data_IF_958963318138
#
_entry.id   IF_958963318138
#
_cell.length_a   1.000
_cell.length_b   1.000
_cell.length_c   1.000
_cell.angle_alpha   90.00
_cell.angle_beta   90.00
_cell.angle_gamma   90.00
#
_symmetry.space_group_name_H-M   'P 1'
#
loop_
_entity.id
_entity.type
_entity.pdbx_description
1 polymer ?
#
# COMPACT_ATOMS: atom_id res chain seq x y z
N UNK A 1 17.21 7.33 20.75
CA UNK A 1 16.02 7.48 21.37
C UNK A 1 15.45 6.38 22.18
N UNK A 2 14.45 5.72 22.88
CA UNK A 2 13.69 4.44 22.67
C UNK A 2 12.54 4.23 22.18
N UNK A 3 12.15 3.05 21.94
CA UNK A 3 11.47 2.79 21.14
C UNK A 3 9.93 3.69 21.41
N UNK A 4 9.34 3.28 22.46
CA UNK A 4 7.80 4.38 23.05
C UNK A 4 8.42 5.52 22.64
N UNK A 5 9.55 6.47 22.69
CA UNK A 5 9.44 7.83 22.56
C UNK A 5 9.44 8.19 20.76
N UNK A 6 9.99 7.08 20.03
CA UNK A 6 10.30 6.84 18.61
C UNK A 6 8.50 7.37 18.20
N UNK A 7 7.87 6.31 18.37
CA UNK A 7 6.50 5.97 18.31
C UNK A 7 5.85 7.70 18.65
N UNK A 8 5.77 7.63 19.60
CA UNK A 8 5.30 8.75 20.33
C UNK A 8 5.43 10.23 19.54
N UNK A 9 6.90 10.01 19.05
CA UNK A 9 7.24 11.03 18.24
C UNK A 9 6.49 10.78 16.90
N UNK A 10 6.13 9.80 16.42
CA UNK A 10 5.47 9.45 14.52
C UNK A 10 4.10 9.62 14.38
N UNK A 11 3.55 9.55 16.39
CA UNK A 11 2.02 8.89 16.39
C UNK A 11 1.08 10.25 15.60
N UNK A 12 1.23 11.36 15.83
CA UNK A 12 0.30 12.59 15.04
C UNK A 12 1.69 13.30 14.33
N UNK A 13 0.50 14.18 13.57
CA UNK A 13 0.97 15.31 12.35
C UNK A 13 1.48 16.68 13.41
N UNK A 14 2.82 16.98 13.09
CA UNK A 14 3.45 18.08 14.07
C UNK A 14 4.59 18.97 13.21
N UNK A 15 4.47 19.85 13.00
CA UNK A 15 5.43 20.64 12.63
C UNK A 15 6.52 20.80 13.92
N UNK A 16 7.97 20.56 13.35
CA UNK A 16 8.34 20.65 12.03
C UNK A 16 8.53 18.58 12.31
N UNK A 17 8.58 18.71 10.92
CA UNK A 17 8.91 17.56 10.69
C UNK A 17 9.55 16.34 11.63
N UNK A 18 9.10 15.35 11.97
CA UNK A 18 10.43 14.74 13.25
C UNK A 18 11.28 13.83 13.21
N UNK A 19 12.28 14.59 12.60
CA UNK A 19 13.51 13.98 11.29
C UNK A 19 14.02 12.94 12.39
N UNK A 20 14.36 13.44 13.91
CA UNK A 20 15.14 12.67 14.62
C UNK A 20 14.28 11.00 15.31
N UNK A 21 13.13 11.11 15.28
CA UNK A 21 12.44 9.92 15.33
C UNK A 21 12.61 9.19 14.21
N UNK A 22 12.55 9.69 13.19
CA UNK A 22 12.64 8.81 11.93
C UNK A 22 13.95 8.46 11.59
N UNK A 23 14.82 8.71 11.66
CA UNK A 23 16.66 8.40 11.91
C UNK A 23 16.48 7.50 12.83
N UNK A 24 16.41 7.55 13.52
CA UNK A 24 16.29 6.50 14.97
C UNK A 24 16.04 5.14 15.06
N UNK A 25 14.79 5.29 14.02
CA UNK A 25 13.61 4.42 13.61
C UNK A 25 14.71 3.33 12.67
N UNK A 26 15.34 4.40 11.89
CA UNK A 26 15.82 3.45 10.67
C UNK A 26 17.29 3.13 10.88
N UNK A 27 17.88 3.93 12.00
CA UNK A 27 19.25 3.29 12.36
C UNK A 27 18.81 1.91 13.65
N UNK A 28 17.45 1.80 13.92
CA UNK A 28 17.37 0.86 14.86
C UNK A 28 16.21 0.22 14.63
N UNK A 29 16.31 -0.47 13.03
CA UNK A 29 14.97 -1.36 12.22
C UNK A 29 14.54 -2.64 12.88
N UNK A 30 15.51 -2.91 13.60
CA UNK A 30 15.13 -4.20 13.62
C UNK A 30 14.50 -4.67 15.50
N UNK A 31 14.81 -3.43 16.14
CA UNK A 31 13.92 -3.01 17.32
C UNK A 31 12.62 -2.00 17.01
N UNK A 32 12.45 -1.42 15.84
CA UNK A 32 11.28 -0.98 15.42
C UNK A 32 10.49 -1.21 15.40
N UNK A 33 10.62 -2.61 13.76
CA UNK A 33 9.37 -3.90 12.98
C UNK A 33 8.82 -4.08 13.83
N UNK A 34 9.04 -5.07 14.82
CA UNK A 34 7.74 -5.28 15.85
C UNK A 34 6.77 -4.30 16.37
N UNK A 35 7.21 -3.18 16.81
CA UNK A 35 6.36 -1.88 17.17
C UNK A 35 5.51 -1.40 15.67
N UNK A 36 6.20 -1.34 15.06
CA UNK A 36 5.46 -1.14 13.67
C UNK A 36 4.60 -1.88 12.96
N UNK A 37 4.67 -2.97 13.15
CA UNK A 37 3.87 -4.63 12.89
C UNK A 37 2.79 -4.16 13.61
N UNK A 38 2.62 -3.88 14.83
CA UNK A 38 1.56 -3.62 15.93
C UNK A 38 1.11 -2.35 15.71
N UNK A 39 1.54 -1.41 15.23
CA UNK A 39 0.57 0.01 14.75
C UNK A 39 -0.24 -0.43 13.60
N UNK A 40 -0.07 -1.37 12.59
CA UNK A 40 -0.64 -1.51 11.42
C UNK A 40 -1.49 -2.30 11.39
N UNK A 41 -1.83 -3.52 13.10
CA UNK A 41 -2.52 -4.54 13.59
C UNK A 41 -3.72 -3.46 14.18
N UNK A 42 -2.88 -2.72 15.24
CA UNK A 42 -3.90 -1.98 15.68
C UNK A 42 -4.84 -1.04 15.37
N UNK A 43 -4.28 -0.02 13.99
CA UNK A 43 -5.10 0.65 13.14
C UNK A 43 -6.16 0.24 12.57
N UNK A 44 -6.64 -1.26 12.31
CA UNK A 44 -7.90 -2.17 12.03
C UNK A 44 -8.97 -1.84 13.23
N UNK A 45 -8.27 -1.91 14.69
CA UNK A 45 -8.96 -1.78 15.45
C UNK A 45 -9.73 -0.46 16.09
N UNK A 46 -8.72 0.67 15.52
CA UNK A 46 -9.34 2.12 16.36
C UNK A 46 -9.75 3.23 15.03
N UNK A 47 -11.04 2.73 14.63
CA UNK A 47 -11.56 3.39 13.87
C UNK A 47 -11.81 4.72 14.61
N UNK A 48 -11.71 5.15 15.72
CA UNK A 48 -11.69 6.90 16.67
C UNK A 48 -10.15 7.37 16.05
N UNK A 49 -9.13 6.74 16.21
CA UNK A 49 -7.65 6.98 15.51
C UNK A 49 -8.05 7.18 14.27
N UNK A 50 -8.35 6.85 13.10
CA UNK A 50 -8.42 6.95 12.23
C UNK A 50 -9.45 8.17 11.81
N UNK A 51 -9.95 8.64 12.29
CA UNK A 51 -11.09 9.48 12.08
C UNK A 51 -9.99 10.76 12.55
N UNK A 52 -9.12 10.47 13.23
CA UNK A 52 -8.43 11.85 14.10
C UNK A 52 -7.53 12.50 12.73
N UNK A 53 -7.66 13.50 12.04
CA UNK A 53 -6.65 13.98 11.20
C UNK A 53 -5.53 14.43 11.28
N UNK A 54 -5.06 14.32 12.46
CA UNK A 54 -3.49 14.85 13.09
C UNK A 54 -3.24 13.41 13.43
N UNK A 55 -3.51 12.33 13.79
CA UNK A 55 -3.38 10.98 13.18
C UNK A 55 -2.59 10.38 12.40
N UNK A 56 -1.07 9.87 12.00
CA UNK A 56 -0.55 9.43 11.17
C UNK A 56 0.21 8.06 11.23
N UNK A 57 0.16 7.61 12.79
CA UNK A 57 0.91 6.56 13.06
C UNK A 57 0.93 5.62 12.08
N UNK A 58 0.10 5.25 11.49
CA UNK A 58 -0.05 3.84 10.37
C UNK A 58 0.19 4.16 9.22
N UNK A 59 0.27 5.64 9.00
CA UNK A 59 1.53 6.36 7.57
C UNK A 59 2.69 6.15 7.91
N UNK A 60 3.14 6.71 8.93
CA UNK A 60 4.68 6.10 9.06
C UNK A 60 5.13 4.81 9.05
N UNK A 61 3.93 3.86 9.75
CA UNK A 61 4.68 2.96 10.09
C UNK A 61 4.42 2.18 8.43
N UNK A 62 4.02 2.52 7.71
CA UNK A 62 3.88 1.90 6.34
C UNK A 62 5.25 1.80 5.28
N UNK A 63 5.58 3.79 5.61
CA UNK A 63 6.48 4.05 4.74
C UNK A 63 7.58 3.18 5.35
N UNK A 64 8.06 3.12 6.41
CA UNK A 64 8.92 2.41 7.24
C UNK A 64 8.89 1.12 7.11
N UNK A 65 8.22 0.39 7.16
CA UNK A 65 8.25 -1.07 6.58
C UNK A 65 8.34 -1.46 5.36
N UNK A 66 7.96 -0.38 4.31
CA UNK A 66 8.42 -0.71 2.82
C UNK A 66 9.76 -0.09 2.89
N UNK A 67 10.33 1.09 3.62
CA UNK A 67 11.75 1.34 3.36
C UNK A 67 12.67 -0.04 3.95
N UNK A 68 12.21 -0.56 4.93
CA UNK A 68 13.03 -1.94 5.67
C UNK A 68 13.01 -3.06 4.76
N UNK A 69 11.49 -3.27 3.58
CA UNK A 69 11.13 -3.87 2.41
C UNK A 69 10.79 -5.50 3.28
N UNK A 70 9.74 -5.09 4.46
CA UNK A 70 9.48 -6.11 5.64
C UNK A 70 8.16 -6.77 5.04
N UNK A 71 8.41 -8.34 4.78
CA UNK A 71 7.05 -8.65 4.40
C UNK A 71 6.16 -9.13 5.37
N UNK A 72 6.11 -9.49 6.59
CA UNK A 72 5.09 -9.69 7.31
C UNK A 72 4.22 -7.96 7.49
N UNK A 73 4.57 -7.14 6.66
CA UNK A 73 3.78 -6.05 6.75
C UNK A 73 2.71 -6.19 5.23
N UNK A 74 3.26 -7.06 4.42
CA UNK A 74 2.45 -7.21 3.32
C UNK A 74 0.78 -7.96 3.37
N UNK A 75 0.39 -9.03 4.61
CA UNK A 75 -1.03 -9.16 4.34
C UNK A 75 -2.11 -8.05 5.65
N UNK A 76 -0.80 -7.42 6.58
CA UNK A 76 -2.28 -6.27 7.29
C UNK A 76 -1.60 -4.77 6.60
N UNK A 77 -1.06 -4.31 5.70
CA UNK A 77 -1.57 -2.99 4.62
C UNK A 77 -2.27 -4.05 3.73
N UNK A 78 -2.25 -4.83 3.02
CA UNK A 78 -3.64 -5.47 2.19
C UNK A 78 -5.18 -5.67 3.09
N UNK A 79 -4.86 -6.23 4.19
CA UNK A 79 -6.01 -6.20 4.89
C UNK A 79 -6.40 -5.01 5.29
N UNK A 80 -5.75 -3.61 5.53
CA UNK A 80 -5.93 -2.41 6.30
C UNK A 80 -6.82 -1.81 4.71
N UNK A 81 -6.42 -1.89 3.33
CA UNK A 81 -6.92 -1.62 2.54
C UNK A 81 -7.97 -2.23 1.66
N UNK A 82 -8.44 -3.30 2.83
CA UNK A 82 -9.35 -4.28 2.40
C UNK A 82 -10.91 -3.78 3.13
N UNK A 83 -11.21 -3.08 3.85
CA UNK A 83 -11.45 -2.44 4.63
C UNK A 83 -13.15 -1.83 3.93
N UNK A 84 -13.88 -2.14 4.12
CA UNK A 84 -15.00 -1.74 3.54
C UNK A 84 -15.60 -0.10 3.65
N UNK A 85 -15.54 0.83 2.93
CA UNK A 85 -16.07 2.28 3.62
C UNK A 85 -14.81 3.37 3.03
N UNK A 86 -14.95 4.06 2.89
CA UNK A 86 -14.02 5.42 2.67
C UNK A 86 -13.36 6.01 3.89
N UNK A 87 -13.68 5.14 5.13
CA UNK A 87 -12.39 5.51 6.47
C UNK A 87 -10.73 5.42 6.19
N UNK A 88 -10.42 4.33 5.19
CA UNK A 88 -9.19 3.98 4.64
C UNK A 88 -8.79 5.28 3.74
N UNK A 89 -9.65 5.58 3.06
CA UNK A 89 -9.56 7.00 2.44
C UNK A 89 -9.14 8.11 2.89
N UNK A 90 -10.21 8.45 4.11
CA UNK A 90 -9.87 9.45 4.76
C UNK A 90 -8.51 9.52 5.10
N UNK A 91 -8.31 8.81 6.05
CA UNK A 91 -7.23 8.54 7.37
C UNK A 91 -6.04 8.15 6.41
N UNK A 92 -5.63 7.73 5.16
CA UNK A 92 -4.42 7.51 4.45
C UNK A 92 -4.35 9.03 3.42
N UNK A 93 -5.46 9.80 2.91
CA UNK A 93 -5.05 10.94 1.96
C UNK A 93 -4.14 10.05 0.86
N UNK A 94 -3.52 11.03 0.38
CA UNK A 94 -3.15 10.97 -1.11
C UNK A 94 -1.87 9.55 -1.00
N UNK A 95 -1.64 9.08 0.06
CA UNK A 95 -1.01 7.80 -0.28
C UNK A 95 -1.35 6.21 -1.20
N UNK A 96 -3.34 6.61 -1.04
CA UNK A 96 -3.47 5.86 -2.15
C UNK A 96 -3.39 5.81 -3.85
N UNK A 97 -3.22 7.33 -4.21
CA UNK A 97 -2.67 7.68 -5.08
C UNK A 97 -1.70 7.82 -5.83
N UNK A 98 -0.76 8.09 -4.82
CA UNK A 98 0.66 8.44 -5.07
C UNK A 98 1.32 7.40 -4.76
N UNK A 99 1.57 6.71 -3.69
CA UNK A 99 2.74 6.03 -3.30
C UNK A 99 2.11 4.33 -3.22
N UNK A 100 0.99 3.91 -2.49
CA UNK A 100 0.29 2.68 -2.81
C UNK A 100 1.02 1.34 -3.39
N UNK A 101 1.30 2.08 -4.81
CA UNK A 101 1.99 0.72 -5.53
C UNK A 101 3.10 1.04 -4.78
N UNK A 102 3.95 1.45 -4.69
CA UNK A 102 5.75 1.39 -4.07
C UNK A 102 5.57 0.64 -2.96
N UNK A 103 4.75 1.26 -1.79
CA UNK A 103 4.80 0.25 -0.73
C UNK A 103 4.39 -0.89 -0.86
N UNK A 104 3.05 -1.17 -1.44
CA UNK A 104 2.69 -2.65 -2.01
C UNK A 104 4.19 -3.36 -2.31
N UNK A 105 4.88 -2.76 -3.48
CA UNK A 105 5.55 -3.29 -4.37
C UNK A 105 6.86 -4.12 -3.55
N UNK A 106 7.17 -2.75 -2.59
CA UNK A 106 8.43 -3.01 -1.54
C UNK A 106 8.21 -4.02 -0.85
N UNK A 107 7.31 -4.51 -0.01
CA UNK A 107 6.69 -5.47 0.74
C UNK A 107 6.10 -6.69 0.08
N UNK A 108 5.50 -6.96 -0.99
CA UNK A 108 5.12 -8.24 -2.00
C UNK A 108 6.64 -8.96 -1.96
N UNK A 109 7.51 -8.88 -2.23
CA UNK A 109 8.74 -9.29 -2.77
C UNK A 109 8.34 -10.11 -3.85
N UNK A 110 7.64 -10.23 -4.78
CA UNK A 110 6.87 -11.01 -5.77
C UNK A 110 5.92 -11.85 -6.13
N UNK A 111 5.70 -11.39 -4.57
CA UNK A 111 4.01 -12.44 -4.25
C UNK A 111 2.76 -11.73 -4.31
N UNK A 112 2.41 -11.67 -5.82
CA UNK A 112 1.20 -11.14 -6.44
C UNK A 112 -0.15 -11.41 -5.79
N UNK A 113 -0.31 -12.34 -5.12
CA UNK A 113 -1.31 -12.89 -4.31
C UNK A 113 -2.41 -12.25 -3.62
N UNK A 114 -2.17 -11.19 -2.88
CA UNK A 114 -3.01 -10.33 -2.00
C UNK A 114 -3.40 -9.32 -2.76
N UNK A 115 -2.42 -9.01 -3.73
CA UNK A 115 -2.40 -7.59 -4.83
C UNK A 115 -3.61 -7.62 -5.58
N UNK A 116 -3.70 -8.87 -5.91
CA UNK A 116 -4.78 -8.95 -7.67
C UNK A 116 -5.76 -9.30 -6.80
N UNK A 117 -6.00 -10.21 -5.31
CA UNK A 117 -7.13 -9.67 -4.00
C UNK A 117 -7.81 -8.51 -4.29
N UNK A 118 -6.84 -7.39 -4.35
CA UNK A 118 -7.39 -6.08 -4.04
C UNK A 118 -8.04 -5.76 -4.97
N UNK A 119 -7.36 -6.08 -6.28
CA UNK A 119 -7.79 -5.68 -7.84
C UNK A 119 -9.83 -5.95 -8.22
N UNK A 120 -9.51 -7.43 -7.88
CA UNK A 120 -10.28 -8.38 -8.24
C UNK A 120 -12.15 -7.85 -7.36
N UNK A 121 -11.41 -7.36 -6.03
CA UNK A 121 -12.36 -7.41 -4.90
C UNK A 121 -13.48 -5.55 -5.28
N UNK A 122 -14.92 -6.23 -5.64
CA UNK A 122 -15.80 -5.47 -5.96
C UNK A 122 -16.02 -4.37 -4.78
N UNK A 123 -15.69 -4.54 -3.47
CA UNK A 123 -16.07 -3.81 -2.21
C UNK A 123 -15.11 -2.73 -1.77
N UNK A 124 -13.96 -2.76 -2.78
CA UNK A 124 -12.71 -2.39 -2.18
C UNK A 124 -12.84 -0.73 -3.18
N UNK A 125 -12.42 0.20 -2.63
CA UNK A 125 -12.60 1.84 -2.99
C UNK A 125 -12.08 1.58 -4.43
N UNK A 126 -11.89 1.57 -5.69
CA UNK A 126 -11.54 1.87 -6.91
C UNK A 126 -10.43 2.62 -7.15
N UNK A 127 -9.65 3.40 -6.00
CA UNK A 127 -8.55 3.83 -6.48
C UNK A 127 -7.13 2.93 -5.68
N UNK A 128 -8.24 2.72 -4.78
CA UNK A 128 -6.93 1.27 -3.93
C UNK A 128 -6.71 0.10 -4.97
N UNK A 129 -7.71 -0.10 -5.62
CA UNK A 129 -7.86 -1.40 -6.78
C UNK A 129 -7.10 -0.72 -7.89
N UNK A 130 -7.13 0.58 -8.27
CA UNK A 130 -6.26 0.95 -9.60
C UNK A 130 -4.66 0.83 -9.25
N UNK A 131 -4.56 1.44 -7.59
CA UNK A 131 -2.72 1.45 -7.21
C UNK A 131 -2.59 -0.36 -7.09
N UNK A 132 -3.70 -1.01 -6.99
CA UNK A 132 -2.98 -2.51 -6.96
C UNK A 132 -2.19 -2.97 -8.03
N UNK A 133 -3.31 -2.78 -9.33
CA UNK A 133 -2.84 -2.81 -10.35
C UNK A 133 -1.92 -2.20 -11.08
N UNK A 134 -1.10 -0.73 -10.81
CA UNK A 134 -0.23 -0.37 -10.93
C UNK A 134 1.40 -1.09 -10.12
N UNK A 135 1.08 -1.56 -8.85
CA UNK A 135 1.78 -2.47 -8.09
C UNK A 135 2.43 -3.24 -9.03
N UNK A 136 1.84 -4.35 -10.04
CA UNK A 136 2.12 -4.87 -10.98
C UNK A 136 3.30 -4.47 -11.60
N UNK A 137 3.08 -3.65 -12.34
CA UNK A 137 4.26 -2.72 -13.20
C UNK A 137 5.69 -2.68 -12.47
N UNK A 138 5.25 -1.98 -11.11
CA UNK A 138 6.17 -1.51 -10.17
C UNK A 138 7.10 -2.86 -9.93
N UNK A 139 6.67 -3.85 -9.63
CA UNK A 139 7.45 -5.07 -9.61
C UNK A 139 8.04 -5.83 -10.93
N UNK A 140 7.08 -5.57 -12.00
CA UNK A 140 7.43 -5.75 -13.77
C UNK A 140 9.05 -4.92 -13.39
N UNK A 141 8.75 -3.75 -13.36
CA UNK A 141 10.16 -2.65 -13.16
C UNK A 141 11.15 -2.97 -12.39
N UNK A 142 11.30 -3.40 -10.77
CA UNK A 142 11.82 -4.45 -10.20
C UNK A 142 12.64 -5.26 -10.83
N UNK A 143 11.96 -6.06 -11.60
CA UNK A 143 12.59 -7.40 -11.94
C UNK A 143 11.94 -8.52 -11.12
N UNK A 144 10.97 -8.19 -10.55
CA UNK A 144 10.54 -9.31 -9.48
C UNK A 144 9.30 -10.10 -10.04
N UNK A 145 8.62 -9.55 -11.16
CA UNK A 145 7.07 -10.12 -12.07
C UNK A 145 8.55 -9.99 -14.05
N UNK A 146 7.79 -11.04 -14.31
CA UNK A 146 7.77 -11.12 -15.73
C UNK A 146 6.75 -10.20 -16.44
N UNK A 147 7.04 -9.71 -17.87
CA UNK A 147 6.24 -8.57 -18.78
C UNK A 147 5.05 -9.82 -19.20
N UNK A 148 5.51 -11.14 -19.50
CA UNK A 148 4.67 -12.20 -19.71
C UNK A 148 3.47 -12.62 -18.86
N UNK A 149 4.09 -12.42 -17.48
CA UNK A 149 2.96 -12.85 -16.76
C UNK A 149 1.94 -11.20 -16.16
N UNK A 150 2.55 -10.19 -15.72
CA UNK A 150 1.56 -9.25 -16.15
C UNK A 150 0.48 -9.12 -17.08
N UNK A 151 0.90 -9.09 -18.80
CA UNK A 151 0.17 -9.14 -19.65
C UNK A 151 -0.70 -10.22 -19.57
N UNK A 152 -0.62 -11.49 -19.33
CA UNK A 152 -1.59 -12.84 -18.97
C UNK A 152 -2.82 -12.20 -17.91
N UNK A 153 -1.92 -11.72 -16.78
CA UNK A 153 -3.33 -11.25 -15.89
C UNK A 153 -3.98 -10.10 -16.48
N UNK A 154 -3.91 -8.92 -17.07
CA UNK A 154 -4.33 -7.45 -17.26
C UNK A 154 -5.53 -8.51 -18.33
N UNK A 155 -4.57 -9.47 -19.81
CA UNK A 155 -6.02 -9.61 -20.46
C UNK A 155 -6.69 -10.66 -19.57
N UNK A 156 -6.43 -11.16 -18.75
CA UNK A 156 -7.73 -11.72 -17.95
C UNK A 156 -8.81 -11.22 -17.56
N UNK A 157 -8.48 -10.24 -17.00
CA UNK A 157 -9.22 -8.79 -16.60
C UNK A 157 -10.19 -8.40 -17.56
N UNK A 158 -9.24 -8.24 -18.78
CA UNK A 158 -10.43 -7.44 -19.90
C UNK A 158 -11.38 -8.75 -20.22
N UNK A 159 -10.51 -10.16 -20.32
CA UNK A 159 -12.00 -11.05 -20.85
C UNK A 159 -12.73 -11.26 -19.32
N UNK A 160 -13.09 -11.16 -18.75
CA UNK A 160 -14.04 -10.84 -18.03
C UNK A 160 -13.37 -11.41 -15.85
N UNK A 161 -12.12 -11.43 -15.61
CA UNK A 161 -11.86 -11.06 -14.49
C UNK A 161 -12.60 -9.53 -13.59
N UNK A 162 -13.16 -8.32 -14.50
CA UNK A 162 -13.74 -7.68 -13.80
C UNK A 162 -14.93 -7.21 -14.58
N UNK A 163 -16.10 -6.90 -13.79
CA UNK A 163 -17.32 -6.86 -13.91
C UNK A 163 -17.15 -5.44 -15.02
N UNK A 164 -18.46 -5.63 -16.17
CA UNK A 164 -18.09 -4.04 -17.20
C UNK A 164 -18.83 -3.19 -16.60
N UNK A 165 -18.32 -2.48 -15.93
CA UNK A 165 -19.18 -1.13 -15.40
C UNK A 165 -17.77 -0.05 -15.57
N UNK A 166 -18.17 1.34 -15.90
CA UNK A 166 -17.37 2.61 -16.11
C UNK A 166 -16.36 2.59 -14.53
N UNK A 167 -15.44 2.53 -14.29
CA UNK A 167 -15.12 2.85 -12.89
C UNK A 167 -13.25 3.19 -13.27
N UNK A 168 -12.48 3.94 -12.47
CA UNK A 168 -11.10 4.23 -12.35
C UNK A 168 -10.50 2.99 -12.70
N UNK A 169 -10.86 1.67 -12.31
CA UNK A 169 -10.04 0.54 -12.23
C UNK A 169 -10.03 -0.38 -13.97
N UNK A 170 -10.59 0.40 -14.27
CA UNK A 170 -11.01 0.13 -16.07
C UNK A 170 -9.74 0.92 -16.65
N UNK A 171 -10.36 2.15 -16.47
CA UNK A 171 -9.09 3.39 -16.98
C UNK A 171 -7.47 2.90 -16.81
N UNK A 172 -7.44 3.00 -15.86
CA UNK A 172 -6.01 2.52 -15.31
C UNK A 172 -5.56 1.42 -15.80
N UNK A 173 -6.29 0.35 -15.80
CA UNK A 173 -6.33 -0.75 -16.68
C UNK A 173 -5.50 -0.23 -18.14
N UNK A 174 -6.61 -0.03 -19.09
CA UNK A 174 -6.12 0.65 -20.19
C UNK A 174 -4.45 1.60 -19.83
N UNK A 175 -4.47 2.34 -19.22
CA UNK A 175 -3.57 3.47 -19.54
C UNK A 175 -2.38 2.51 -18.82
N UNK A 176 -2.56 1.53 -17.54
CA UNK A 176 -0.94 0.43 -17.69
C UNK A 176 -0.94 -0.27 -18.52
N UNK A 177 -1.63 -1.27 -19.34
CA UNK A 177 -1.75 -1.40 -20.24
C UNK A 177 -0.73 -0.86 -21.90
N UNK A 178 -1.22 0.06 -21.82
CA UNK A 178 -0.03 1.52 -22.79
C UNK A 178 1.72 0.92 -22.07
N UNK A 179 1.60 1.16 -20.83
CA UNK A 179 3.03 1.13 -19.69
C UNK A 179 4.20 0.14 -20.11
N UNK A 180 2.85 -1.30 -20.67
CA UNK A 180 3.57 -2.03 -20.87
C UNK A 180 4.18 -2.35 -22.16
N UNK A 181 4.52 -1.58 -22.73
CA UNK A 181 4.91 -1.48 -24.27
C UNK A 181 4.49 -2.53 -25.05
N UNK A 182 3.12 -2.24 -25.94
CA UNK A 182 2.97 -3.57 -26.96
C UNK A 182 3.80 -3.34 -28.16
N UNK A 183 4.35 -3.89 -28.08
CA UNK A 183 5.36 -4.81 -29.01
C UNK A 183 4.58 -4.62 -29.97
N UNK A 184 4.75 -3.62 -31.21
CA UNK A 184 4.07 -3.79 -32.72
C UNK A 184 4.36 -4.79 -33.77
#
# INVERSE_FOLDING_TARGET
MNIQEILEELKYCKAPFPHQAVNEAVANKELVIPALLKVLEDSKQLPDALNDEDYVGHIFAMYLLAQFREKRAYPLIVEFFSIPDDLVFDSTGDIITEDLNRILASIAHGDNVLIKSLVENEAVNEFIRAGALKTLLTQMVQGELRRDEVVAYFQSLFRGGLKREPSVVWDDLVCHSTDLYPEE
#
